data_IF_287176819183
#
_entry.id   IF_287176819183
#
_cell.length_a   1.000
_cell.length_b   1.000
_cell.length_c   1.000
_cell.angle_alpha   90.00
_cell.angle_beta   90.00
_cell.angle_gamma   90.00
#
_symmetry.space_group_name_H-M   'P 1'
#
loop_
_entity.id
_entity.type
_entity.pdbx_description
1 polymer ?
#
# COMPACT_ATOMS: atom_id res chain seq x y z
N UNK A 1 6.48 -10.89 14.12
CA UNK A 1 7.15 -9.68 14.64
C UNK A 1 8.66 -9.69 13.36
N UNK A 2 9.65 -11.11 13.82
CA UNK A 2 10.55 -11.28 12.73
C UNK A 2 10.54 -11.31 11.33
N UNK A 3 9.36 -11.94 10.88
CA UNK A 3 8.95 -11.87 9.28
C UNK A 3 8.58 -10.51 8.88
N UNK A 4 7.95 -9.94 9.62
CA UNK A 4 7.22 -8.20 9.59
C UNK A 4 8.56 -7.58 9.44
N UNK A 5 9.66 -7.75 10.22
CA UNK A 5 10.89 -7.04 10.07
C UNK A 5 11.44 -7.30 8.88
N UNK A 6 11.75 -8.34 8.47
CA UNK A 6 12.40 -8.84 7.42
C UNK A 6 11.86 -8.86 6.25
N UNK A 7 10.61 -8.20 5.83
CA UNK A 7 9.65 -7.86 4.89
C UNK A 7 10.08 -6.54 4.33
N UNK A 8 9.58 -5.64 6.01
CA UNK A 8 10.08 -4.16 6.01
C UNK A 8 11.46 -4.04 5.51
N UNK A 9 12.56 -4.56 5.53
CA UNK A 9 14.12 -4.56 5.52
C UNK A 9 14.38 -5.23 3.44
N UNK A 10 13.37 -6.18 2.52
CA UNK A 10 13.47 -6.39 1.71
C UNK A 10 12.50 -5.60 0.57
N UNK A 11 11.82 -4.47 1.47
CA UNK A 11 11.22 -3.56 0.88
C UNK A 11 12.11 -2.52 0.48
N UNK A 12 13.00 -2.06 1.42
CA UNK A 12 13.95 -1.44 1.80
C UNK A 12 15.18 -1.35 0.91
N UNK A 13 15.68 -2.63 0.57
CA UNK A 13 16.76 -3.08 0.60
C UNK A 13 16.50 -3.00 -1.08
N UNK A 14 14.95 -3.45 -1.78
CA UNK A 14 14.64 -3.48 -2.95
C UNK A 14 14.42 -2.22 -3.69
N UNK A 15 14.00 -1.47 -3.00
CA UNK A 15 13.82 -0.05 -3.47
C UNK A 15 13.95 0.85 -4.59
N UNK A 16 15.47 0.14 -5.04
CA UNK A 16 15.56 0.84 -6.33
C UNK A 16 15.47 -0.74 -8.01
N UNK A 17 14.91 -1.92 -7.35
CA UNK A 17 15.08 -2.60 -8.42
C UNK A 17 13.57 -2.99 -8.67
N UNK A 18 12.80 -2.94 -8.85
CA UNK A 18 11.42 -2.85 -9.65
C UNK A 18 11.01 -4.16 -9.54
N UNK A 19 11.45 -4.74 -9.90
CA UNK A 19 10.91 -6.41 -9.94
C UNK A 19 10.65 -6.66 -9.00
N UNK A 20 11.81 -6.83 -8.44
CA UNK A 20 12.04 -7.69 -6.87
C UNK A 20 10.69 -6.88 -5.88
N UNK A 21 11.25 -5.62 -5.33
CA UNK A 21 9.95 -4.80 -5.10
C UNK A 21 8.29 -4.99 -5.70
N UNK A 22 7.84 -5.45 -6.85
CA UNK A 22 6.63 -5.41 -7.61
C UNK A 22 6.74 -6.83 -6.98
N UNK A 23 7.52 -8.17 -6.66
CA UNK A 23 7.13 -9.24 -6.26
C UNK A 23 6.91 -9.40 -4.83
N UNK A 24 7.86 -8.29 -3.70
CA UNK A 24 7.07 -8.30 -2.24
C UNK A 24 5.83 -7.46 -2.50
N UNK A 25 5.48 -6.80 -2.90
CA UNK A 25 4.37 -5.97 -2.70
C UNK A 25 3.01 -7.47 -2.96
N UNK A 26 3.02 -8.60 -4.38
CA UNK A 26 2.49 -9.30 -4.31
C UNK A 26 2.21 -10.11 -3.39
N UNK A 27 3.38 -10.69 -2.74
CA UNK A 27 3.24 -11.17 -1.32
C UNK A 27 2.30 -10.49 -0.32
N UNK A 28 2.76 -9.44 -0.34
CA UNK A 28 2.12 -8.54 1.01
C UNK A 28 0.57 -8.77 0.52
N UNK A 29 0.20 -8.77 -0.66
CA UNK A 29 -1.15 -8.17 -0.84
C UNK A 29 -2.09 -9.79 -0.66
N UNK A 30 -1.18 -10.93 -0.01
CA UNK A 30 -1.98 -11.82 0.07
C UNK A 30 -1.45 -12.42 1.66
N UNK A 31 -0.64 -11.59 2.14
CA UNK A 31 -0.85 -11.80 3.88
C UNK A 31 -2.32 -11.23 4.46
N UNK A 32 -2.57 -12.05 5.77
CA UNK A 32 -3.56 -11.58 6.21
C UNK A 32 -3.78 -10.24 6.82
N UNK A 33 -4.50 -9.45 7.33
CA UNK A 33 -4.40 -7.92 7.69
C UNK A 33 -4.33 -8.07 9.08
N UNK A 34 -4.16 -9.35 10.10
CA UNK A 34 -3.64 -9.40 11.12
C UNK A 34 -2.49 -8.89 11.24
N UNK A 35 -1.83 -9.32 10.39
CA UNK A 35 -0.11 -9.87 10.50
C UNK A 35 0.43 -7.79 9.49
N UNK A 36 -0.48 -6.90 9.20
CA UNK A 36 -0.13 -5.60 8.76
C UNK A 36 0.10 -4.44 10.10
N UNK A 37 0.85 -4.22 10.52
CA UNK A 37 1.31 -3.07 11.86
C UNK A 37 1.74 -1.73 11.23
N UNK A 38 1.54 -1.04 12.34
CA UNK A 38 1.90 0.88 11.39
C UNK A 38 3.63 0.95 11.13
N UNK A 39 4.34 -0.33 11.10
CA UNK A 39 5.60 -0.24 10.56
C UNK A 39 5.67 -0.72 9.20
N UNK A 40 4.42 -1.53 8.72
CA UNK A 40 4.07 -2.07 7.37
C UNK A 40 3.94 -0.75 6.85
N UNK A 41 2.42 0.47 7.21
CA UNK A 41 1.83 1.22 6.91
C UNK A 41 3.09 2.27 6.18
N UNK A 42 4.07 2.65 7.27
CA UNK A 42 5.75 3.28 7.25
C UNK A 42 5.90 3.24 5.88
N UNK A 43 5.95 1.52 5.60
CA UNK A 43 6.69 1.07 4.06
C UNK A 43 6.01 1.63 3.11
N UNK A 44 4.82 1.39 3.31
CA UNK A 44 3.48 1.62 1.76
C UNK A 44 3.84 3.18 1.22
N UNK A 45 3.84 4.16 2.87
CA UNK A 45 4.39 5.60 2.32
C UNK A 45 5.27 5.82 1.65
N UNK A 46 6.41 4.77 1.63
CA UNK A 46 7.50 5.42 1.09
C UNK A 46 7.50 4.82 0.02
N UNK A 47 6.91 3.39 -0.09
CA UNK A 47 6.58 2.62 -2.04
C UNK A 47 5.60 3.86 -2.78
N UNK A 48 4.49 4.25 -2.30
CA UNK A 48 3.65 5.00 -2.70
C UNK A 48 4.47 6.54 -3.30
N UNK A 49 5.61 6.70 -2.84
CA UNK A 49 6.65 7.64 -3.53
C UNK A 49 7.72 7.46 -4.48
N UNK A 50 7.43 6.54 -4.70
CA UNK A 50 8.73 5.79 -5.48
C UNK A 50 8.41 6.82 -6.88
N UNK A 51 9.09 6.33 -7.78
CA UNK A 51 8.88 7.35 -8.83
C UNK A 51 8.49 6.35 -10.42
N UNK A 52 8.67 4.79 -9.92
CA UNK A 52 7.79 3.68 -10.87
C UNK A 52 6.30 4.10 -10.37
N UNK A 53 5.50 4.25 -11.70
CA UNK A 53 4.05 4.29 -11.27
C UNK A 53 3.50 2.99 -11.33
N UNK A 54 3.87 1.89 -12.20
CA UNK A 54 3.48 0.38 -11.52
C UNK A 54 3.61 0.07 -10.45
N UNK A 55 4.37 0.28 -9.92
CA UNK A 55 4.77 0.03 -8.16
C UNK A 55 3.78 0.78 -6.94
N UNK A 56 3.81 1.93 -7.54
CA UNK A 56 2.66 2.87 -6.62
C UNK A 56 1.32 2.49 -7.18
N UNK A 57 1.16 1.85 -8.25
CA UNK A 57 -0.57 1.31 -8.60
C UNK A 57 -0.81 0.02 -7.49
N UNK A 58 0.60 -0.60 -7.85
CA UNK A 58 0.61 -1.93 -6.94
C UNK A 58 0.39 -1.59 -5.63
N UNK A 59 0.79 -0.98 -4.81
CA UNK A 59 0.76 -0.60 -3.50
C UNK A 59 -0.84 0.07 -3.11
N UNK A 60 -1.37 0.35 -4.05
CA UNK A 60 -2.98 1.13 -3.82
C UNK A 60 -4.08 -0.04 -3.82
N UNK A 61 -3.94 -0.89 -4.79
CA UNK A 61 -4.14 -2.36 -5.13
C UNK A 61 -4.16 -3.20 -4.15
N UNK A 62 -3.07 -3.06 -3.02
CA UNK A 62 -3.05 -3.66 -1.92
C UNK A 62 -4.40 -3.52 -1.05
N UNK A 63 -5.00 -2.47 -0.96
CA UNK A 63 -5.66 -1.98 -0.34
C UNK A 63 -6.91 -2.06 -0.96
N UNK A 64 -7.47 -2.15 -1.94
CA UNK A 64 -8.27 -2.97 -2.53
C UNK A 64 -8.71 -4.47 -2.35
N UNK A 65 -7.40 -5.07 -1.97
CA UNK A 65 -7.62 -6.66 -1.22
C UNK A 65 -7.80 -6.87 0.64
N UNK A 66 -7.09 -5.90 1.06
CA UNK A 66 -6.62 -5.49 2.86
C UNK A 66 -7.74 -5.00 3.27
N UNK A 67 -8.35 -4.09 2.84
CA UNK A 67 -9.21 -2.98 3.19
C UNK A 67 -9.17 -2.45 4.40
N UNK A 68 -7.89 -2.01 4.33
CA UNK A 68 -7.36 -1.92 5.94
C UNK A 68 -7.32 -0.26 6.50
N UNK A 69 -8.49 -0.25 7.57
CA UNK A 69 -8.60 1.59 8.04
C UNK A 69 -7.70 2.45 8.43
N UNK A 70 -6.72 1.92 8.67
CA UNK A 70 -5.24 3.11 8.98
C UNK A 70 -4.67 3.19 7.75
N UNK A 71 -4.66 2.25 6.80
CA UNK A 71 -4.33 2.73 5.36
C UNK A 71 -5.37 3.41 4.56
N UNK A 72 -6.28 3.15 4.99
CA UNK A 72 -7.39 4.38 4.41
C UNK A 72 -7.03 5.70 5.11
N UNK A 73 -6.86 5.87 6.13
CA UNK A 73 -6.99 7.02 6.46
C UNK A 73 -5.27 7.65 6.24
N UNK A 74 -4.70 7.26 5.93
CA UNK A 74 -3.21 7.84 5.51
C UNK A 74 -3.95 8.04 3.60
N UNK A 75 -4.33 7.02 2.97
CA UNK A 75 -4.92 7.58 2.12
C UNK A 75 -5.63 8.70 1.60
N UNK A 76 -6.50 8.71 2.54
CA UNK A 76 -7.26 10.19 2.37
C UNK A 76 -6.69 11.22 2.64
N UNK A 77 -5.48 11.22 3.26
CA UNK A 77 -4.75 12.92 3.24
C UNK A 77 -3.36 12.66 2.94
N UNK A 78 -3.02 11.72 1.50
CA UNK A 78 -2.30 11.91 0.77
C UNK A 78 -2.49 12.66 -0.46
N UNK A 79 -1.81 12.72 -1.34
CA UNK A 79 -1.51 13.76 -2.93
C UNK A 79 -0.55 12.64 -3.58
N UNK A 80 -0.92 11.99 -4.36
CA UNK A 80 -0.15 11.52 -5.16
C UNK A 80 0.05 11.84 -6.92
N UNK A 81 1.25 11.18 -7.53
CA UNK A 81 1.48 11.46 -9.00
C UNK A 81 1.55 10.67 -9.77
N UNK A 82 1.34 10.26 -10.96
CA UNK A 82 1.02 11.39 -11.71
C UNK A 82 -0.66 11.24 -11.21
N UNK A 83 -1.64 12.28 -12.20
CA UNK A 83 -3.02 12.38 -11.86
C UNK A 83 -3.71 11.08 -11.70
N UNK A 84 -3.70 10.20 -12.89
CA UNK A 84 -4.20 9.24 -12.44
C UNK A 84 -4.00 8.31 -11.31
N UNK A 85 -2.70 8.33 -11.09
CA UNK A 85 -3.15 7.76 -9.57
C UNK A 85 -3.99 7.86 -8.60
N UNK A 86 -2.89 9.47 -8.55
CA UNK A 86 -3.92 10.18 -7.20
C UNK A 86 -6.04 10.12 -7.37
N UNK A 87 -6.03 9.84 -9.01
CA UNK A 87 -7.72 9.63 -8.95
C UNK A 87 -8.03 8.06 -8.62
N UNK A 88 -7.02 7.49 -8.55
CA UNK A 88 -6.51 5.78 -7.96
C UNK A 88 -7.17 5.77 -6.43
N UNK A 89 -6.34 6.50 -6.04
CA UNK A 89 -6.52 6.55 -4.56
C UNK A 89 -7.60 7.29 -4.15
N UNK A 90 -8.41 8.10 -4.89
CA UNK A 90 -9.37 8.77 -4.36
C UNK A 90 -10.33 7.78 -4.64
N UNK A 91 -10.56 6.91 -5.52
CA UNK A 91 -11.61 6.20 -6.12
C UNK A 91 -11.16 4.86 -4.29
N UNK A 92 -10.41 4.33 -4.24
CA UNK A 92 -10.00 3.46 -2.79
C UNK A 92 -10.71 4.03 -1.90
N UNK A 93 -10.34 5.37 -1.90
CA UNK A 93 -10.73 6.40 -0.48
C UNK A 93 -12.41 6.20 -0.12
N UNK A 94 -12.99 5.86 -1.34
CA UNK A 94 -14.51 6.31 -2.21
C UNK A 94 -14.69 5.23 -1.23
N UNK A 95 -14.47 4.13 -2.03
CA UNK A 95 -14.83 2.66 -1.96
C UNK A 95 -14.79 2.23 -0.30
N UNK A 96 -13.64 2.40 0.12
CA UNK A 96 -13.43 1.96 1.38
C UNK A 96 -14.71 2.76 2.86
N UNK A 97 -14.67 3.88 2.29
CA UNK A 97 -15.75 4.53 2.68
C UNK A 97 -17.44 4.31 3.10
N UNK A 98 -17.83 3.78 1.61
CA UNK A 98 -18.93 3.56 0.90
C UNK A 98 -18.84 1.93 1.75
N UNK A 99 -18.19 1.21 1.72
CA UNK A 99 -18.58 0.12 2.50
C UNK A 99 -18.64 0.03 4.10
N UNK A 100 -17.79 1.02 4.49
CA UNK A 100 -18.05 1.22 5.84
C UNK A 100 -18.76 2.03 6.53
N UNK A 101 -19.88 2.37 5.41
CA UNK A 101 -20.88 4.03 5.81
C UNK A 101 -21.68 3.23 6.44
N UNK A 102 -22.39 1.44 5.89
CA UNK A 102 -23.83 0.92 6.54
C UNK A 102 -23.44 0.37 7.76
N UNK A 103 -22.42 0.08 8.37
CA UNK A 103 -21.89 -0.66 9.26
C UNK A 103 -22.27 0.30 10.75
#
# INVERSE_FOLDING_TARGET
VEVQEQISQWIIDSFDNTKVLLNILKILGNIAPDFIDHQFLTNFLIVLNHKDTEIKEYALRIQEKLMLPSYNNVLKHSKLTPKWIDDYRKELVELYEEDNKGS
#
